data_IF_765706535904
#
_entry.id   IF_765706535904
#
_cell.length_a   1.000
_cell.length_b   1.000
_cell.length_c   1.000
_cell.angle_alpha   90.00
_cell.angle_beta   90.00
_cell.angle_gamma   90.00
#
_symmetry.space_group_name_H-M   'P 1'
#
loop_
_entity.id
_entity.type
_entity.pdbx_description
1 polymer ?
#
# COMPACT_ATOMS: atom_id res chain seq x y z
N UNK A 1 -8.00 -16.27 0.73
CA UNK A 1 -6.45 -16.16 0.33
C UNK A 1 -6.65 -14.57 -0.58
N UNK A 2 -5.86 -14.20 -0.05
CA UNK A 2 -5.29 -12.24 -0.81
C UNK A 2 -4.54 -12.51 -2.65
N UNK A 3 -5.25 -12.17 -3.23
CA UNK A 3 -4.41 -12.86 -4.62
C UNK A 3 -2.87 -12.20 -4.52
N UNK A 4 -2.68 -11.35 -3.71
CA UNK A 4 -1.38 -10.76 -3.72
C UNK A 4 -1.18 -9.67 -2.29
N UNK A 5 0.15 -10.41 -1.78
CA UNK A 5 0.47 -9.91 -0.57
C UNK A 5 1.46 -8.84 -0.56
N UNK A 6 1.95 -7.95 -1.74
CA UNK A 6 3.07 -6.67 -2.02
C UNK A 6 2.50 -5.70 -0.90
N UNK A 7 1.63 -5.40 -1.23
CA UNK A 7 1.69 -4.23 -0.45
C UNK A 7 1.15 -4.31 1.07
N UNK A 8 0.40 -5.33 1.33
CA UNK A 8 0.49 -5.89 2.80
C UNK A 8 2.07 -6.06 3.43
N UNK A 9 3.14 -6.66 2.46
CA UNK A 9 4.39 -6.99 2.89
C UNK A 9 5.45 -5.52 2.67
N UNK A 10 4.71 -4.29 1.58
CA UNK A 10 5.85 -3.11 2.14
C UNK A 10 5.16 -2.47 3.00
N UNK A 11 4.20 -2.81 3.55
CA UNK A 11 3.49 -1.95 5.19
C UNK A 11 4.24 -2.63 6.34
N UNK A 12 4.73 -3.91 6.42
CA UNK A 12 5.35 -5.27 7.13
C UNK A 12 4.14 -5.48 7.99
N UNK A 13 2.77 -5.64 7.41
CA UNK A 13 1.49 -6.09 8.14
C UNK A 13 0.90 -7.16 7.17
N UNK A 14 0.21 -7.80 8.08
CA UNK A 14 -0.62 -8.86 7.80
C UNK A 14 -1.58 -8.52 6.61
N UNK A 15 -2.14 -9.57 5.80
CA UNK A 15 -3.25 -9.55 4.58
C UNK A 15 -4.24 -9.36 5.45
N UNK A 16 -4.15 -9.76 7.29
CA UNK A 16 -5.41 -9.75 8.01
C UNK A 16 -5.95 -8.11 8.80
N UNK A 17 -4.91 -7.59 8.59
CA UNK A 17 -4.77 -6.73 9.28
C UNK A 17 -5.99 -5.24 9.60
N UNK A 18 -6.26 -4.50 10.28
CA UNK A 18 -7.01 -3.85 10.49
C UNK A 18 -6.98 -2.21 9.81
N UNK A 19 -7.76 -1.38 9.42
CA UNK A 19 -7.74 -0.57 8.82
C UNK A 19 -6.31 0.43 9.77
N UNK A 20 -7.19 0.63 11.15
CA UNK A 20 -6.01 1.34 12.53
C UNK A 20 -4.43 1.10 12.18
N UNK A 21 -4.40 -0.57 11.98
CA UNK A 21 -2.83 -0.82 11.89
C UNK A 21 -2.23 -0.56 10.59
N UNK A 22 -3.39 -0.60 9.57
CA UNK A 22 -2.48 0.25 8.21
C UNK A 22 -2.05 1.54 8.39
N UNK A 23 -2.86 2.16 9.07
CA UNK A 23 -2.30 3.47 9.37
C UNK A 23 -1.12 3.57 10.23
N UNK A 24 -1.29 2.88 11.14
CA UNK A 24 -0.20 3.24 12.01
C UNK A 24 1.20 2.78 11.61
N UNK A 25 1.49 1.41 10.41
CA UNK A 25 2.42 0.88 9.97
C UNK A 25 2.64 2.14 9.05
N UNK A 26 1.84 2.60 8.19
CA UNK A 26 2.01 3.94 6.92
C UNK A 26 2.85 5.11 7.98
N UNK A 27 2.31 5.31 8.75
CA UNK A 27 3.17 6.40 9.60
C UNK A 27 4.13 5.93 10.19
N UNK A 28 4.82 4.75 10.18
CA UNK A 28 5.95 4.27 10.82
C UNK A 28 7.03 4.01 9.86
N UNK A 29 6.34 3.11 8.70
CA UNK A 29 7.23 3.07 7.61
C UNK A 29 7.14 4.45 7.23
N UNK A 30 6.76 5.60 6.35
CA UNK A 30 6.87 6.76 6.09
C UNK A 30 8.21 7.70 6.82
N UNK A 31 8.17 7.72 8.46
CA UNK A 31 8.70 8.10 9.42
C UNK A 31 10.43 7.80 8.92
N UNK A 32 10.44 6.44 8.48
CA UNK A 32 11.61 5.75 8.28
C UNK A 32 12.27 5.69 7.28
N UNK A 33 11.53 6.06 6.30
CA UNK A 33 11.61 5.99 4.84
C UNK A 33 11.67 6.92 4.22
N UNK A 34 11.14 8.40 5.08
CA UNK A 34 10.71 9.71 4.65
C UNK A 34 12.51 10.04 4.00
N UNK A 35 11.75 10.89 2.65
CA UNK A 35 12.95 11.03 1.59
C UNK A 35 13.63 12.67 2.24
N UNK A 36 13.25 13.24 3.54
CA UNK A 36 14.12 14.30 4.18
C UNK A 36 14.77 13.84 5.32
N UNK A 37 14.62 12.49 5.59
CA UNK A 37 16.20 12.03 6.08
C UNK A 37 17.01 11.25 5.52
N UNK A 38 16.52 10.85 4.50
CA UNK A 38 17.01 9.60 3.33
C UNK A 38 17.09 9.87 2.05
N UNK A 39 17.98 11.25 1.76
CA UNK A 39 17.81 12.31 0.64
C UNK A 39 19.01 11.66 -0.25
N UNK A 40 20.03 10.84 0.55
CA UNK A 40 21.15 10.42 -0.36
C UNK A 40 20.41 8.85 -0.51
N UNK A 41 19.38 8.05 0.07
CA UNK A 41 19.01 6.62 -0.43
C UNK A 41 17.90 6.72 -1.70
N UNK A 42 18.56 5.95 -2.60
CA UNK A 42 17.18 6.32 -3.55
C UNK A 42 16.65 4.61 -3.19
N UNK A 43 16.54 3.76 -2.66
CA UNK A 43 16.06 2.66 -2.01
C UNK A 43 15.41 2.97 -1.09
N UNK A 44 15.21 3.97 -0.23
CA UNK A 44 14.29 4.67 0.71
C UNK A 44 13.46 5.30 -0.20
N UNK A 45 13.38 6.12 -0.99
CA UNK A 45 12.27 6.61 -1.89
C UNK A 45 11.49 5.46 -2.87
N UNK A 46 12.46 4.39 -3.22
CA UNK A 46 11.36 3.34 -3.77
C UNK A 46 10.50 2.87 -2.65
N UNK A 47 11.24 2.62 -1.61
CA UNK A 47 10.66 2.04 -0.19
C UNK A 47 8.98 2.86 -0.10
N UNK A 48 9.32 4.29 -0.07
CA UNK A 48 8.23 5.15 0.71
C UNK A 48 7.80 5.22 -0.43
N UNK A 49 7.62 5.00 -2.12
CA UNK A 49 6.71 4.72 -3.26
C UNK A 49 6.07 4.08 -2.82
N UNK A 50 6.19 2.22 -2.33
CA UNK A 50 5.83 1.01 -2.25
C UNK A 50 4.51 1.32 -1.24
N UNK A 51 5.28 2.07 0.13
CA UNK A 51 4.73 2.35 1.23
C UNK A 51 3.33 3.20 1.18
N UNK A 52 3.43 4.22 0.39
CA UNK A 52 2.26 5.44 -0.08
C UNK A 52 1.43 4.76 -0.76
N UNK A 53 1.69 3.68 -2.11
CA UNK A 53 1.15 3.22 -2.95
C UNK A 53 0.32 2.12 -2.15
N UNK A 54 0.75 1.04 -0.91
CA UNK A 54 0.24 0.18 -0.47
C UNK A 54 -0.98 1.19 0.44
N UNK A 55 -0.49 2.00 1.16
CA UNK A 55 -1.71 2.95 2.50
C UNK A 55 -2.75 3.54 1.09
N UNK A 56 -2.57 3.71 0.09
CA UNK A 56 -3.42 4.27 -0.83
C UNK A 56 -4.65 3.09 -1.14
N UNK A 57 -4.30 2.08 -1.58
CA UNK A 57 -4.91 0.89 -2.14
C UNK A 57 -5.86 0.06 -0.63
N UNK A 58 -4.87 0.06 0.40
CA UNK A 58 -4.86 -0.96 1.42
C UNK A 58 -6.13 0.53 2.80
N UNK A 59 -5.93 1.53 2.75
CA UNK A 59 -6.48 2.02 3.31
C UNK A 59 -8.14 2.69 3.04
N UNK A 60 -8.60 2.28 2.12
CA UNK A 60 -9.60 2.08 1.09
C UNK A 60 -10.04 0.91 1.20
N UNK A 61 -11.20 0.65 1.60
CA UNK A 61 -12.57 -0.64 1.52
C UNK A 61 -12.51 -1.14 -0.11
N UNK A 62 -12.93 -0.08 -0.62
CA UNK A 62 -13.03 -0.87 -2.28
C UNK A 62 -11.89 -0.91 -3.11
N UNK A 63 -10.99 -0.06 -3.14
CA UNK A 63 -9.44 -0.51 -3.52
C UNK A 63 -8.84 -1.25 -2.68
N UNK A 64 -9.04 -1.80 -1.76
CA UNK A 64 -8.79 -3.18 -0.57
C UNK A 64 -9.34 -4.35 -1.52
N UNK A 65 -10.58 -4.24 -1.04
CA UNK A 65 -11.60 -5.49 -2.10
C UNK A 65 -11.17 -5.75 -3.27
N UNK A 66 -11.47 -4.61 -4.13
CA UNK A 66 -10.43 -5.34 -5.49
C UNK A 66 -8.65 -5.19 -5.83
N UNK A 67 -8.07 -5.07 -4.68
CA UNK A 67 -6.61 -5.66 -4.89
C UNK A 67 -6.84 -7.29 -4.32
N UNK A 68 -7.66 -7.21 -2.94
CA UNK A 68 -7.75 -8.79 -2.88
C UNK A 68 -8.22 -9.40 -3.77
N UNK A 69 -8.96 -8.68 -4.50
CA UNK A 69 -9.62 -9.92 -5.63
C UNK A 69 -9.41 -10.02 -6.95
N UNK A 70 -8.25 -9.37 -7.34
CA UNK A 70 -7.71 -8.84 -8.55
C UNK A 70 -5.92 -8.63 -8.86
N UNK A 71 -6.01 -8.11 -7.78
CA UNK A 71 -4.09 -8.15 -7.60
C UNK A 71 -3.93 -6.80 -7.43
N UNK A 72 -2.58 -6.10 -7.57
CA UNK A 72 -1.76 -4.68 -7.92
C UNK A 72 -2.05 -4.29 -9.02
N UNK A 73 -1.67 -5.73 -10.26
CA UNK A 73 -1.59 -5.15 -12.06
C UNK A 73 -2.78 -5.33 -12.08
N UNK A 74 -4.21 -4.97 -11.71
CA UNK A 74 -5.06 -4.74 -12.15
C UNK A 74 -5.49 -3.49 -12.11
N UNK A 75 -5.14 -2.56 -10.74
CA UNK A 75 -5.20 -1.01 -10.28
C UNK A 75 -3.97 -0.35 -11.09
N UNK A 76 -2.84 -0.92 -11.34
CA UNK A 76 -1.91 -0.70 -11.95
C UNK A 76 -2.16 -0.38 -13.63
N UNK A 77 -2.43 -1.11 -14.01
CA UNK A 77 -3.00 -1.35 -15.54
C UNK A 77 -4.13 -0.55 -16.28
N UNK A 78 -4.46 0.54 -15.26
CA UNK A 78 -5.94 1.66 -15.63
C UNK A 78 -6.70 0.67 -15.81
N UNK A 79 -7.47 0.03 -15.17
CA UNK A 79 -8.86 -0.58 -15.41
C UNK A 79 -9.19 0.30 -14.09
N UNK A 80 -10.65 0.85 -14.44
CA UNK A 80 -11.40 1.97 -13.89
C UNK A 80 -12.00 1.36 -12.19
N UNK A 81 -11.68 2.44 -11.20
CA UNK A 81 -12.05 1.98 -9.58
C UNK A 81 -13.25 1.31 -10.08
N UNK A 82 -13.95 0.12 -9.62
CA UNK A 82 -15.09 -0.07 -9.57
C UNK A 82 -16.12 1.06 -9.26
N UNK A 83 -16.62 1.53 -10.00
CA UNK A 83 -17.71 3.22 -9.80
C UNK A 83 -18.56 2.76 -8.76
N UNK A 84 -17.92 3.60 -7.74
CA UNK A 84 -18.75 3.73 -6.57
C UNK A 84 -20.21 4.29 -7.58
N UNK A 85 -21.23 3.42 -7.58
CA UNK A 85 -22.39 4.28 -8.04
C UNK A 85 -23.23 4.91 -7.78
#
# INVERSE_FOLDING_TARGET
MVAETKLYDALSIKPDATQDEIKKAYRKAALKHHPDKNKDNPKAAEKFKEVSQAYEVLSDPEKRKTYDQFGLEYLLHGGPPPSAA
#
